data_IF_754978224898
#
_entry.id   IF_754978224898
#
_cell.length_a   1.000
_cell.length_b   1.000
_cell.length_c   1.000
_cell.angle_alpha   90.00
_cell.angle_beta   90.00
_cell.angle_gamma   90.00
#
_symmetry.space_group_name_H-M   'P 1'
#
loop_
_entity.id
_entity.type
_entity.pdbx_description
1 polymer ?
#
# COMPACT_ATOMS: atom_id res chain seq x y z
N UNK A 1 28.02 -12.57 -5.06
CA UNK A 1 28.68 -11.46 -4.37
C UNK A 1 28.08 -10.17 -3.63
N UNK A 2 27.10 -9.33 -4.28
CA UNK A 2 26.20 -8.47 -4.32
C UNK A 2 24.82 -9.19 -3.91
N UNK A 3 24.12 -8.75 -2.76
CA UNK A 3 22.66 -9.47 -2.68
C UNK A 3 21.70 -8.61 -2.96
N UNK A 4 21.64 -7.07 -2.79
CA UNK A 4 20.49 -6.29 -3.51
C UNK A 4 21.56 -5.23 -3.36
N UNK A 5 21.18 -4.18 -4.68
CA UNK A 5 21.65 -2.70 -4.64
C UNK A 5 20.38 -1.83 -4.39
N UNK A 6 20.27 -0.60 -4.22
CA UNK A 6 19.35 0.91 -4.27
C UNK A 6 19.91 1.56 -4.27
N UNK A 7 19.84 2.94 -5.19
CA UNK A 7 20.35 4.09 -5.97
C UNK A 7 18.61 4.78 -5.26
N UNK A 8 19.12 5.86 -4.49
CA UNK A 8 18.22 6.79 -3.96
C UNK A 8 18.51 8.24 -5.40
N UNK A 9 17.75 8.29 -6.18
CA UNK A 9 17.69 9.50 -6.49
C UNK A 9 17.38 10.81 -6.96
N UNK A 10 17.57 11.76 -6.37
CA UNK A 10 17.32 12.97 -6.04
C UNK A 10 17.61 14.15 -7.06
N UNK A 11 17.06 13.90 -8.46
CA UNK A 11 17.37 14.79 -9.66
C UNK A 11 17.43 16.26 -9.28
N UNK A 12 16.81 17.07 -8.21
CA UNK A 12 16.54 18.14 -8.05
C UNK A 12 17.79 18.76 -7.22
N UNK A 13 18.58 17.73 -5.98
CA UNK A 13 19.76 17.97 -5.51
C UNK A 13 20.98 17.50 -5.89
N UNK A 14 20.87 17.06 -7.81
CA UNK A 14 21.60 16.35 -8.61
C UNK A 14 22.65 15.21 -7.47
N UNK A 15 21.72 14.34 -6.56
CA UNK A 15 22.37 13.39 -5.93
C UNK A 15 22.24 12.31 -5.98
N UNK A 16 22.53 11.01 -5.72
CA UNK A 16 22.56 9.41 -5.61
C UNK A 16 22.84 9.17 -4.06
N UNK A 17 22.08 8.69 -3.66
CA UNK A 17 22.63 7.97 -2.51
C UNK A 17 22.68 6.46 -2.64
N UNK A 18 23.70 5.58 -3.13
CA UNK A 18 23.87 4.13 -2.79
C UNK A 18 23.65 3.58 -1.54
N UNK A 19 23.14 2.25 -1.25
CA UNK A 19 23.15 1.51 -0.26
C UNK A 19 22.96 0.00 -1.62
N UNK A 20 24.19 -0.72 -0.67
CA UNK A 20 24.98 -2.26 -1.42
C UNK A 20 24.61 -3.32 -0.32
N UNK A 21 24.01 -4.11 -0.47
CA UNK A 21 24.28 -4.93 0.50
C UNK A 21 24.63 -6.14 0.04
N UNK A 22 26.04 -7.12 0.44
CA UNK A 22 27.00 -7.64 0.53
C UNK A 22 26.39 -9.19 1.06
N UNK A 23 26.62 -10.44 0.27
CA UNK A 23 26.54 -11.50 1.20
C UNK A 23 27.01 -12.55 2.22
N UNK A 24 28.44 -11.23 2.38
CA UNK A 24 29.58 -11.72 3.19
C UNK A 24 29.95 -10.21 3.72
N UNK A 25 30.35 -10.20 5.35
CA UNK A 25 31.24 -9.11 5.48
C UNK A 25 32.77 -8.58 4.74
N UNK A 26 32.57 -7.52 4.61
CA UNK A 26 34.07 -6.83 3.87
C UNK A 26 34.60 -5.34 4.42
N UNK A 27 35.93 -5.40 4.82
CA UNK A 27 36.45 -4.40 4.94
C UNK A 27 36.95 -3.29 3.83
N UNK A 28 36.98 -1.95 4.33
CA UNK A 28 37.25 -1.36 3.08
C UNK A 28 38.43 -1.26 2.65
N UNK A 29 39.17 -1.78 2.89
CA UNK A 29 40.38 -1.83 2.20
C UNK A 29 40.46 -2.92 0.73
N UNK A 30 39.26 -3.89 1.34
CA UNK A 30 39.04 -4.25 -0.50
C UNK A 30 38.07 -4.25 -1.19
N UNK A 31 37.43 -3.44 -1.22
CA UNK A 31 36.59 -2.38 -1.83
C UNK A 31 37.10 -1.42 -2.58
N UNK A 32 37.26 -1.51 -3.75
CA UNK A 32 36.66 -0.43 -4.99
C UNK A 32 36.00 0.01 -5.76
N UNK A 33 35.03 1.36 -5.66
CA UNK A 33 34.06 1.49 -6.09
C UNK A 33 34.55 3.24 -7.12
N UNK A 34 34.42 2.73 -8.81
CA UNK A 34 34.89 3.43 -9.79
C UNK A 34 33.66 3.92 -10.42
N UNK A 35 33.10 5.21 -10.69
CA UNK A 35 31.96 5.80 -10.96
C UNK A 35 32.41 6.43 -12.23
N UNK A 36 31.62 5.94 -13.53
CA UNK A 36 31.35 6.18 -14.71
C UNK A 36 30.64 6.81 -15.39
N UNK A 37 29.95 7.47 -16.30
CA UNK A 37 29.01 7.76 -16.72
C UNK A 37 27.59 7.55 -16.64
N UNK A 38 27.60 6.35 -16.70
CA UNK A 38 26.38 5.48 -17.57
C UNK A 38 26.83 3.69 -16.15
N UNK A 39 27.56 4.04 -15.54
CA UNK A 39 28.12 2.66 -14.93
C UNK A 39 28.58 2.88 -13.45
N UNK A 40 28.41 2.03 -12.70
CA UNK A 40 28.58 1.82 -11.02
C UNK A 40 29.68 0.51 -11.03
N UNK A 41 31.21 0.78 -10.95
CA UNK A 41 31.73 -0.52 -11.25
C UNK A 41 32.30 -0.92 -9.69
N UNK A 42 32.03 -2.14 -8.85
CA UNK A 42 32.34 -2.49 -7.76
C UNK A 42 33.26 -3.50 -8.00
N UNK A 43 34.46 -3.49 -7.19
CA UNK A 43 35.37 -4.70 -7.34
C UNK A 43 35.83 -4.79 -5.41
N UNK A 44 35.49 -6.27 -5.40
CA UNK A 44 35.64 -6.93 -4.01
C UNK A 44 36.43 -8.37 -4.30
N UNK A 45 37.99 -7.88 -3.57
CA UNK A 45 38.67 -9.05 -3.39
C UNK A 45 39.34 -9.74 -4.83
N UNK A 46 39.09 -8.64 -6.30
CA UNK A 46 39.50 -9.24 -7.14
C UNK A 46 38.40 -9.41 -8.14
N UNK A 47 36.86 -9.44 -7.81
CA UNK A 47 35.76 -9.42 -8.38
C UNK A 47 35.35 -7.91 -8.53
N UNK A 48 34.97 -7.95 -10.14
CA UNK A 48 34.35 -6.71 -10.06
C UNK A 48 32.58 -7.07 -10.75
N UNK A 49 31.38 -6.31 -10.31
CA UNK A 49 30.44 -6.48 -11.19
C UNK A 49 29.80 -4.78 -11.26
N UNK A 50 29.60 -4.53 -12.42
CA UNK A 50 29.23 -3.46 -13.22
C UNK A 50 27.97 -3.03 -13.42
N UNK A 51 27.17 -2.43 -12.38
CA UNK A 51 25.89 -1.81 -12.73
C UNK A 51 25.81 -0.80 -13.49
N UNK A 52 24.80 -1.48 -15.05
CA UNK A 52 24.44 -0.07 -15.73
C UNK A 52 23.13 0.44 -15.37
N UNK A 53 23.36 1.54 -15.67
CA UNK A 53 22.28 2.74 -15.46
C UNK A 53 21.66 3.69 -16.95
N UNK A 54 20.29 3.07 -17.14
CA UNK A 54 20.25 3.86 -18.41
C UNK A 54 19.52 4.94 -18.48
N UNK A 55 18.69 5.33 -16.82
CA UNK A 55 17.75 6.43 -16.66
C UNK A 55 18.73 7.67 -16.07
N UNK A 56 19.87 7.53 -15.69
CA UNK A 56 20.28 8.89 -15.42
C UNK A 56 21.94 8.84 -15.52
N UNK A 57 22.94 9.83 -15.80
CA UNK A 57 24.01 10.02 -15.70
C UNK A 57 24.52 10.59 -14.56
N UNK A 58 25.59 9.80 -14.17
CA UNK A 58 26.59 10.20 -12.96
C UNK A 58 27.69 10.89 -13.46
N UNK A 59 28.22 11.65 -12.71
CA UNK A 59 29.44 12.93 -12.86
C UNK A 59 30.84 11.64 -12.61
N UNK A 60 31.55 11.25 -13.35
CA UNK A 60 32.68 10.37 -12.76
C UNK A 60 33.48 10.79 -11.90
N UNK A 61 34.12 10.53 -10.89
CA UNK A 61 34.76 11.39 -9.40
C UNK A 61 34.16 11.91 -8.50
N UNK A 62 32.90 11.85 -8.32
CA UNK A 62 31.98 11.99 -7.89
C UNK A 62 31.56 11.69 -6.18
N UNK A 63 32.43 10.91 -6.03
CA UNK A 63 31.93 9.91 -5.41
C UNK A 63 32.22 10.60 -4.03
N UNK A 64 31.59 10.48 -3.24
CA UNK A 64 31.39 10.83 -1.61
C UNK A 64 30.73 10.13 -0.95
N UNK A 65 31.53 10.32 1.19
CA UNK A 65 30.37 9.48 1.80
C UNK A 65 30.70 8.23 1.77
N UNK A 66 32.02 8.04 0.72
CA UNK A 66 31.85 6.22 1.21
C UNK A 66 32.06 5.68 2.55
N UNK A 67 31.22 4.92 3.14
CA UNK A 67 31.19 4.18 3.95
C UNK A 67 31.01 2.51 3.71
N UNK A 68 32.14 1.83 4.72
CA UNK A 68 31.71 -0.05 4.21
C UNK A 68 31.98 -0.19 5.94
N UNK A 69 30.35 -0.49 6.55
CA UNK A 69 29.61 -1.43 7.65
C UNK A 69 29.19 -2.61 7.65
N UNK A 70 30.07 -3.91 8.23
CA UNK A 70 29.83 -4.89 8.12
C UNK A 70 29.55 -5.51 6.82
N UNK A 71 28.52 -5.53 5.83
CA UNK A 71 28.07 -6.17 4.71
C UNK A 71 27.42 -5.32 4.20
N UNK A 72 27.71 -3.73 4.05
CA UNK A 72 27.40 -2.36 3.10
C UNK A 72 28.00 -1.88 2.83
N UNK A 73 28.20 -1.42 1.79
CA UNK A 73 28.76 -0.39 0.67
C UNK A 73 27.66 0.62 0.73
N UNK A 74 27.56 1.89 1.43
CA UNK A 74 27.51 3.15 1.55
C UNK A 74 28.03 4.04 0.68
N UNK A 75 27.62 5.08 -0.33
CA UNK A 75 28.12 6.55 -0.67
C UNK A 75 27.10 7.17 -1.19
N UNK A 76 27.60 8.37 -1.78
CA UNK A 76 26.99 9.17 -2.17
C UNK A 76 27.78 9.93 -3.94
N UNK A 77 27.05 10.06 -4.76
CA UNK A 77 27.49 10.54 -5.75
C UNK A 77 26.59 11.55 -6.72
N UNK A 78 27.05 12.45 -7.38
CA UNK A 78 26.54 13.65 -7.94
C UNK A 78 25.83 13.06 -9.77
N UNK A 79 24.64 13.57 -9.77
CA UNK A 79 24.18 13.10 -10.89
C UNK A 79 24.24 14.33 -12.30
N UNK A 80 24.27 14.18 -13.36
CA UNK A 80 24.43 15.40 -14.53
C UNK A 80 22.97 15.56 -14.20
N UNK A 81 22.98 17.57 -14.35
CA UNK A 81 21.67 17.63 -14.55
C UNK A 81 20.54 17.39 -15.74
N UNK A 82 19.84 17.30 -15.44
CA UNK A 82 19.32 16.68 -16.65
C UNK A 82 17.68 17.99 -16.71
N UNK A 83 17.27 18.65 -17.86
CA UNK A 83 16.30 19.34 -17.92
C UNK A 83 15.27 18.52 -17.60
N UNK A 84 14.59 17.26 -18.03
CA UNK A 84 13.38 16.52 -18.04
C UNK A 84 12.99 15.67 -16.28
N UNK A 85 14.31 15.92 -16.07
CA UNK A 85 14.22 15.36 -14.67
C UNK A 85 15.14 16.25 -13.50
N UNK A 86 14.12 16.82 -12.16
CA UNK A 86 14.33 17.47 -11.52
C UNK A 86 14.17 18.84 -11.82
N UNK A 87 13.65 19.16 -13.33
CA UNK A 87 13.09 21.06 -12.93
C UNK A 87 11.55 20.90 -12.76
N UNK A 88 11.41 22.34 -12.52
CA UNK A 88 9.87 23.12 -11.70
C UNK A 88 8.58 22.08 -12.81
N UNK A 89 9.07 22.33 -13.51
CA UNK A 89 7.85 21.87 -14.56
C UNK A 89 7.11 19.93 -14.83
N UNK A 90 8.49 19.41 -14.19
CA UNK A 90 7.75 17.97 -13.90
C UNK A 90 7.39 17.07 -12.64
N UNK A 91 7.59 18.69 -11.60
CA UNK A 91 7.51 18.26 -10.16
C UNK A 91 6.00 19.54 -10.01
N UNK A 92 5.94 20.47 -9.99
CA UNK A 92 4.81 20.87 -10.11
C UNK A 92 3.89 20.60 -9.93
N UNK A 93 2.89 20.71 -8.56
CA UNK A 93 1.56 19.73 -8.75
C UNK A 93 0.77 20.37 -9.70
N UNK A 94 1.00 19.34 -10.90
CA UNK A 94 -0.29 18.91 -11.54
C UNK A 94 -1.41 18.30 -10.90
N UNK A 95 -2.24 18.72 -10.14
CA UNK A 95 -3.18 18.18 -9.92
C UNK A 95 -3.65 17.17 -10.24
N UNK A 96 -2.28 15.85 -9.85
CA UNK A 96 -3.05 14.65 -10.59
C UNK A 96 -4.22 14.28 -10.18
N UNK A 97 -5.21 14.56 -11.45
CA UNK A 97 -6.37 14.05 -11.37
C UNK A 97 -6.03 13.03 -10.94
N UNK A 98 -6.16 12.03 -9.73
CA UNK A 98 -5.64 10.65 -9.31
C UNK A 98 -6.37 9.76 -10.63
N UNK A 99 -5.20 9.13 -11.23
CA UNK A 99 -6.11 7.98 -12.04
C UNK A 99 -7.13 7.41 -11.42
N UNK A 100 -8.29 7.71 -11.71
CA UNK A 100 -9.63 6.80 -11.93
C UNK A 100 -9.74 5.47 -12.02
N UNK A 101 -8.85 4.98 -13.07
CA UNK A 101 -8.73 3.94 -13.50
C UNK A 101 -8.25 2.48 -12.71
N UNK A 102 -7.76 3.08 -11.14
CA UNK A 102 -7.95 1.91 -10.06
C UNK A 102 -8.83 1.98 -9.76
N UNK A 103 -9.81 2.80 -9.43
CA UNK A 103 -10.94 2.88 -8.60
C UNK A 103 -11.65 2.06 -9.77
N UNK A 104 -11.33 2.15 -11.35
CA UNK A 104 -12.17 1.29 -11.99
C UNK A 104 -12.07 -0.46 -11.92
N UNK A 105 -10.79 -0.68 -11.51
CA UNK A 105 -10.61 -1.93 -11.47
C UNK A 105 -11.88 -2.55 -10.46
N UNK A 106 -11.79 -1.75 -9.00
CA UNK A 106 -12.40 -1.65 -8.34
C UNK A 106 -14.24 -1.94 -8.99
N UNK A 107 -14.29 -1.12 -9.09
CA UNK A 107 -16.11 -0.82 -10.14
C UNK A 107 -15.96 -2.08 -11.46
N UNK A 108 -14.73 -2.18 -11.61
CA UNK A 108 -15.40 -4.06 -12.46
C UNK A 108 -15.23 -5.01 -11.23
N UNK A 109 -15.58 -5.02 -10.40
CA UNK A 109 -16.22 -5.21 -9.25
C UNK A 109 -17.58 -5.59 -9.51
N UNK A 110 -18.56 -4.80 -9.76
CA UNK A 110 -19.58 -4.29 -10.07
C UNK A 110 -20.62 -5.21 -11.43
N UNK A 111 -20.05 -5.01 -12.49
CA UNK A 111 -20.66 -5.95 -13.20
C UNK A 111 -20.74 -7.13 -13.42
N UNK A 112 -20.36 -8.01 -12.18
CA UNK A 112 -21.26 -9.48 -11.89
C UNK A 112 -22.16 -9.29 -11.41
N UNK A 113 -23.17 -8.20 -10.99
CA UNK A 113 -24.02 -8.33 -10.35
C UNK A 113 -25.65 -8.30 -10.85
N UNK A 114 -25.33 -7.69 -11.95
CA UNK A 114 -26.02 -7.41 -13.14
C UNK A 114 -26.98 -8.90 -13.77
N UNK A 115 -26.77 -10.07 -13.52
CA UNK A 115 -27.11 -11.06 -14.12
C UNK A 115 -27.23 -12.25 -13.72
N UNK A 116 -27.64 -12.48 -12.45
CA UNK A 116 -28.05 -13.74 -11.44
C UNK A 116 -28.10 -13.52 -10.03
N UNK A 117 -28.48 -14.71 -9.64
CA UNK A 117 -28.17 -15.12 -8.03
C UNK A 117 -27.30 -14.82 -7.50
N UNK A 118 -26.63 -14.98 -6.06
CA UNK A 118 -25.03 -15.38 -6.13
C UNK A 118 -25.33 -15.56 -4.88
N UNK A 119 -23.98 -15.93 -3.79
CA UNK A 119 -23.95 -16.14 -2.54
C UNK A 119 -22.72 -15.48 -2.24
N UNK A 120 -22.65 -15.24 -0.90
CA UNK A 120 -21.14 -14.44 -0.43
C UNK A 120 -20.73 -15.75 0.00
N UNK A 121 -19.02 -16.05 0.21
CA UNK A 121 -18.86 -17.13 0.55
C UNK A 121 -17.81 -16.71 1.54
N UNK A 122 -16.64 -17.34 2.43
CA UNK A 122 -15.34 -17.04 2.92
C UNK A 122 -14.47 -17.18 2.50
N UNK A 123 -13.33 -15.97 2.09
CA UNK A 123 -11.93 -16.46 0.85
C UNK A 123 -11.61 -17.43 1.97
N UNK A 124 -11.40 -17.78 2.91
CA UNK A 124 -10.45 -18.64 3.73
C UNK A 124 -10.71 -19.95 3.38
N UNK A 125 -12.34 -20.63 3.97
CA UNK A 125 -12.85 -21.89 4.13
C UNK A 125 -13.63 -22.12 3.15
N UNK A 126 -14.03 -21.04 1.87
CA UNK A 126 -15.15 -21.42 1.28
C UNK A 126 -16.42 -21.62 1.73
N UNK A 127 -16.58 -21.19 3.01
CA UNK A 127 -18.15 -21.43 3.80
C UNK A 127 -19.09 -20.79 2.95
N UNK A 128 -20.37 -20.86 2.95
CA UNK A 128 -21.24 -19.79 1.92
C UNK A 128 -21.91 -19.80 3.15
N UNK A 129 -21.83 -18.39 3.38
CA UNK A 129 -22.56 -17.07 4.22
C UNK A 129 -23.31 -16.81 4.37
N UNK A 130 -23.74 -16.77 3.34
CA UNK A 130 -25.59 -16.60 2.72
C UNK A 130 -26.58 -16.86 2.05
N UNK A 131 -27.61 -16.61 2.09
CA UNK A 131 -28.87 -17.08 1.56
C UNK A 131 -28.45 -17.03 0.02
N UNK A 132 -29.34 -17.32 -0.97
CA UNK A 132 -29.96 -16.49 -2.25
C UNK A 132 -29.78 -15.17 -2.67
N UNK A 133 -29.07 -14.84 -2.91
CA UNK A 133 -28.90 -13.28 -3.37
C UNK A 133 -29.20 -12.26 -4.73
N UNK A 134 -30.20 -12.22 -4.37
CA UNK A 134 -30.74 -11.29 -6.02
C UNK A 134 -30.15 -9.99 -5.33
N UNK A 135 -29.57 -9.21 -6.72
CA UNK A 135 -28.80 -7.48 -6.34
C UNK A 135 -29.26 -7.04 -7.64
N UNK A 136 -30.09 -6.27 -7.32
CA UNK A 136 -30.65 -4.86 -8.03
C UNK A 136 -30.30 -3.58 -7.86
N UNK A 137 -29.07 -2.91 -6.74
CA UNK A 137 -28.56 -1.96 -7.15
C UNK A 137 -27.24 -2.06 -6.23
N UNK A 138 -26.01 -1.74 -6.97
CA UNK A 138 -25.21 -1.21 -6.07
C UNK A 138 -24.49 0.23 -6.15
N UNK A 139 -24.60 0.49 -5.60
CA UNK A 139 -24.24 2.08 -5.21
C UNK A 139 -22.80 2.47 -4.56
N UNK A 140 -21.95 3.09 -4.58
CA UNK A 140 -20.99 3.89 -3.62
C UNK A 140 -21.48 4.38 -2.83
N UNK A 141 -20.70 4.54 -1.42
CA UNK A 141 -20.52 5.24 -0.17
C UNK A 141 -20.32 6.61 -0.83
N UNK A 142 -21.32 7.72 -0.36
CA UNK A 142 -20.58 8.95 -0.75
C UNK A 142 -19.23 9.40 -0.22
N UNK A 143 -18.57 9.17 1.14
CA UNK A 143 -17.37 9.02 1.74
C UNK A 143 -17.16 8.03 2.71
N UNK A 144 -15.89 7.74 2.60
CA UNK A 144 -15.60 6.27 3.85
C UNK A 144 -15.68 7.24 4.88
N UNK A 145 -15.31 8.85 4.99
CA UNK A 145 -15.71 9.50 6.58
C UNK A 145 -16.97 10.07 6.27
N UNK A 146 -17.77 10.10 5.15
CA UNK A 146 -19.24 10.75 5.78
C UNK A 146 -20.00 10.33 6.84
N UNK A 147 -20.16 11.75 7.44
CA UNK A 147 -21.17 12.11 8.30
C UNK A 147 -22.67 12.62 7.62
N UNK A 148 -23.40 11.50 7.78
CA UNK A 148 -24.99 11.87 7.51
C UNK A 148 -25.33 13.14 8.50
N UNK A 149 -25.00 13.51 9.14
CA UNK A 149 -25.60 14.84 9.83
C UNK A 149 -25.38 16.08 8.56
N UNK A 150 -24.26 15.80 7.74
CA UNK A 150 -23.58 17.33 7.13
C UNK A 150 -24.55 17.17 6.14
N UNK A 151 -25.41 15.70 5.21
CA UNK A 151 -26.17 16.17 4.11
C UNK A 151 -27.76 16.08 4.44
N UNK A 152 -27.91 16.45 5.85
CA UNK A 152 -29.62 16.65 6.09
C UNK A 152 -29.91 17.84 6.29
N UNK A 153 -30.04 19.14 5.84
CA UNK A 153 -30.22 20.51 6.38
C UNK A 153 -31.23 20.70 7.20
N UNK A 154 -32.35 19.48 7.36
CA UNK A 154 -33.25 19.94 7.89
C UNK A 154 -34.17 18.88 8.81
N UNK A 155 -33.54 18.73 10.74
CA UNK A 155 -34.17 17.48 11.51
C UNK A 155 -35.77 18.15 11.59
N UNK A 156 -37.15 17.59 10.54
CA UNK A 156 -38.36 18.20 10.14
C UNK A 156 -38.35 16.43 10.55
N UNK A 157 -38.60 15.97 12.11
CA UNK A 157 -39.85 15.28 12.73
C UNK A 157 -39.38 15.03 14.48
N UNK A 158 -40.10 15.62 15.58
CA UNK A 158 -39.84 15.45 16.24
C UNK A 158 -40.09 14.01 16.71
N UNK A 159 -39.67 12.84 16.78
CA UNK A 159 -39.02 12.17 17.70
C UNK A 159 -37.84 11.43 17.12
N UNK A 160 -37.17 10.95 18.69
CA UNK A 160 -35.62 10.49 18.75
C UNK A 160 -35.71 9.55 17.88
N UNK A 161 -33.64 9.71 17.29
CA UNK A 161 -32.70 8.37 17.11
C UNK A 161 -33.03 8.16 16.05
N UNK A 162 -33.67 8.42 14.97
CA UNK A 162 -33.25 7.88 13.60
C UNK A 162 -31.97 8.86 13.05
N UNK A 163 -30.54 8.36 13.39
CA UNK A 163 -29.78 9.43 12.08
C UNK A 163 -29.57 8.76 11.28
N UNK A 164 -29.56 9.29 10.15
CA UNK A 164 -29.80 8.72 8.46
C UNK A 164 -28.70 7.88 7.93
N UNK A 165 -28.87 6.91 8.97
CA UNK A 165 -28.17 5.57 8.55
C UNK A 165 -28.29 5.30 6.81
N UNK A 166 -27.13 5.19 6.28
CA UNK A 166 -27.44 4.80 4.64
C UNK A 166 -27.83 3.05 4.80
N UNK A 167 -28.88 2.18 4.94
CA UNK A 167 -28.88 1.26 5.26
C UNK A 167 -29.36 0.66 3.64
N UNK A 168 -28.46 -0.42 3.94
CA UNK A 168 -28.78 -1.08 1.89
C UNK A 168 -30.11 -1.79 2.47
N UNK A 169 -30.90 -1.69 1.05
CA UNK A 169 -32.05 -3.11 1.02
C UNK A 169 -31.29 -4.38 1.00
N UNK A 170 -32.25 -5.47 1.11
CA UNK A 170 -32.09 -6.98 0.37
C UNK A 170 -31.58 -7.20 -0.31
N UNK A 171 -31.60 -6.11 -1.88
CA UNK A 171 -31.57 -6.10 -3.03
C UNK A 171 -30.42 -5.17 -3.55
N UNK A 172 -29.84 -4.44 -2.42
CA UNK A 172 -28.87 -3.34 -2.96
C UNK A 172 -27.55 -3.80 -1.91
N UNK A 173 -26.16 -3.12 -2.53
CA UNK A 173 -25.20 -3.70 -1.90
C UNK A 173 -24.37 -1.65 -2.15
N UNK A 174 -24.07 -1.54 -0.82
CA UNK A 174 -23.17 -0.17 -1.20
C UNK A 174 -21.70 -0.37 -0.94
N UNK A 175 -20.88 -0.36 -1.50
CA UNK A 175 -19.87 -0.15 -1.69
C UNK A 175 -18.79 0.97 -1.41
N UNK A 176 -17.44 1.11 -0.55
CA UNK A 176 -16.42 1.61 -0.34
C UNK A 176 -14.79 1.12 -1.22
N UNK A 177 -14.21 1.83 -1.01
CA UNK A 177 -12.76 1.37 -1.93
C UNK A 177 -11.89 -0.07 -1.62
N UNK A 178 -12.56 -0.80 -0.33
CA UNK A 178 -11.92 -1.60 -0.11
C UNK A 178 -13.42 -2.55 1.26
N UNK A 179 -14.37 -2.59 0.90
CA UNK A 179 -15.67 -2.78 1.60
C UNK A 179 -16.66 -2.62 1.33
N UNK A 180 -17.94 -3.69 1.26
CA UNK A 180 -18.97 -3.81 0.78
C UNK A 180 -19.99 -3.07 2.67
N UNK A 181 -21.19 -2.70 2.17
CA UNK A 181 -22.27 -2.70 3.09
C UNK A 181 -23.56 -3.06 2.76
N UNK A 182 -23.77 -5.12 3.47
CA UNK A 182 -24.82 -5.34 3.12
C UNK A 182 -26.06 -5.27 4.19
N UNK A 183 -27.09 -5.93 3.76
CA UNK A 183 -28.37 -6.32 5.06
C UNK A 183 -27.81 -7.23 5.83
N UNK A 184 -28.38 -7.42 6.71
CA UNK A 184 -28.29 -8.77 7.64
C UNK A 184 -28.89 -9.64 7.34
N UNK A 185 -29.97 -9.44 6.94
CA UNK A 185 -31.22 -10.38 6.71
C UNK A 185 -30.84 -11.80 5.60
N UNK A 186 -29.69 -11.44 4.79
CA UNK A 186 -29.14 -12.42 3.75
C UNK A 186 -28.02 -13.13 4.24
N UNK A 187 -27.35 -12.96 5.49
CA UNK A 187 -26.75 -14.14 6.30
C UNK A 187 -27.45 -15.12 6.56
N UNK A 188 -26.58 -16.65 6.65
CA UNK A 188 -27.59 -17.21 7.10
C UNK A 188 -26.46 -17.90 8.76
N UNK A 189 -26.74 -18.80 9.41
CA UNK A 189 -26.17 -19.15 10.51
C UNK A 189 -24.28 -19.60 10.56
N UNK A 190 -23.81 -19.75 9.12
CA UNK A 190 -22.42 -19.67 8.84
C UNK A 190 -21.56 -18.43 9.38
N UNK A 191 -22.52 -16.92 9.33
CA UNK A 191 -22.05 -15.78 10.05
C UNK A 191 -22.41 -15.79 11.41
N UNK A 192 -21.44 -15.24 11.97
CA UNK A 192 -21.51 -15.21 13.72
C UNK A 192 -21.54 -13.69 13.65
N UNK A 193 -21.73 -12.89 15.24
CA UNK A 193 -21.62 -11.87 14.99
C UNK A 193 -20.59 -11.78 16.62
N UNK A 194 -19.56 -11.26 16.67
CA UNK A 194 -19.25 -11.36 18.33
C UNK A 194 -18.87 -9.96 18.59
N UNK A 195 -19.53 -8.99 19.73
CA UNK A 195 -19.52 -7.84 20.17
C UNK A 195 -20.15 -7.03 18.83
N UNK A 196 -19.04 -6.43 18.27
CA UNK A 196 -19.20 -5.44 16.92
C UNK A 196 -18.88 -5.88 15.67
N UNK A 197 -18.04 -7.16 15.84
CA UNK A 197 -17.49 -7.99 14.83
C UNK A 197 -18.07 -8.97 14.37
N UNK A 198 -17.96 -8.91 13.10
CA UNK A 198 -18.65 -10.18 12.18
C UNK A 198 -17.65 -11.01 11.83
N UNK A 199 -17.44 -12.54 12.07
CA UNK A 199 -16.64 -13.60 11.68
C UNK A 199 -17.25 -14.82 10.90
N UNK A 200 -16.99 -15.72 10.65
CA UNK A 200 -16.97 -17.01 9.48
C UNK A 200 -17.19 -18.10 11.04
N UNK A 201 -18.12 -18.56 11.41
CA UNK A 201 -18.53 -19.55 12.37
C UNK A 201 -17.74 -21.26 11.91
N UNK A 202 -17.24 -20.89 10.68
CA UNK A 202 -16.36 -22.25 10.40
C UNK A 202 -15.14 -22.10 10.85
N UNK A 203 -14.54 -21.01 10.44
CA UNK A 203 -12.87 -21.12 10.83
C UNK A 203 -12.61 -19.85 11.58
N UNK A 204 -13.70 -19.29 11.99
CA UNK A 204 -13.08 -17.81 12.88
C UNK A 204 -12.46 -16.82 11.76
N UNK A 205 -12.59 -16.84 10.83
CA UNK A 205 -11.98 -15.84 10.35
C UNK A 205 -13.00 -13.96 10.32
N UNK A 206 -12.35 -13.16 10.66
CA UNK A 206 -12.35 -11.78 10.64
C UNK A 206 -13.39 -11.11 9.18
N UNK A 207 -14.45 -11.17 9.41
CA UNK A 207 -14.77 -10.98 7.62
C UNK A 207 -15.23 -9.24 8.24
N UNK A 208 -15.30 -8.68 8.74
CA UNK A 208 -16.22 -7.19 8.76
C UNK A 208 -16.39 -6.57 10.38
N UNK A 209 -17.27 -5.80 10.21
CA UNK A 209 -18.40 -5.56 11.78
C UNK A 209 -19.35 -4.96 11.39
N UNK A 210 -20.43 -5.19 12.51
CA UNK A 210 -21.51 -4.27 12.22
C UNK A 210 -21.36 -2.72 11.81
N UNK A 211 -22.28 -2.30 10.86
CA UNK A 211 -22.69 -0.81 10.38
C UNK A 211 -23.47 -0.10 11.10
N UNK A 212 -24.56 -1.25 11.20
CA UNK A 212 -26.02 -0.96 11.60
C UNK A 212 -26.51 -2.14 12.21
N UNK A 213 -27.63 -1.84 12.66
CA UNK A 213 -28.33 -3.09 13.49
C UNK A 213 -28.74 -4.20 12.66
N UNK A 214 -28.89 -3.54 11.45
CA UNK A 214 -29.87 -4.05 9.70
C UNK A 214 -28.45 -4.58 8.84
N UNK A 215 -27.60 -3.92 9.12
CA UNK A 215 -26.11 -4.17 7.98
C UNK A 215 -24.56 -4.50 8.49
N UNK A 216 -23.89 -5.38 7.32
CA UNK A 216 -22.62 -5.58 7.91
C UNK A 216 -22.06 -4.69 6.85
N UNK A 217 -20.65 -4.00 7.58
CA UNK A 217 -19.49 -3.75 6.97
C UNK A 217 -18.68 -4.86 6.66
N UNK A 218 -18.09 -5.50 5.22
CA UNK A 218 -17.75 -6.95 5.48
C UNK A 218 -16.72 -6.10 4.40
N UNK A 219 -15.13 -6.42 4.63
CA UNK A 219 -13.66 -6.26 3.89
C UNK A 219 -13.95 -6.73 2.44
N UNK A 220 -13.54 -6.25 1.62
CA UNK A 220 -13.32 -6.62 0.34
C UNK A 220 -12.14 -8.06 0.05
N UNK A 221 -11.46 -8.23 1.02
CA UNK A 221 -10.67 -8.98 0.51
C UNK A 221 -10.87 -10.38 1.78
N UNK A 222 -11.59 -10.06 2.43
CA UNK A 222 -12.23 -11.24 3.22
C UNK A 222 -13.33 -12.15 2.55
N UNK A 223 -13.90 -11.73 1.58
CA UNK A 223 -15.41 -12.68 1.36
C UNK A 223 -15.00 -12.63 -0.11
N UNK A 224 -15.55 -13.27 -1.19
CA UNK A 224 -15.88 -14.25 -2.51
C UNK A 224 -17.52 -14.27 -2.71
N UNK A 225 -17.50 -13.89 -3.78
CA UNK A 225 -18.72 -13.80 -4.26
C UNK A 225 -19.03 -14.68 -5.84
N UNK A 226 -20.22 -15.77 -5.43
CA UNK A 226 -20.41 -16.64 -6.13
C UNK A 226 -21.63 -16.38 -7.23
N UNK A 227 -21.32 -16.68 -8.32
CA UNK A 227 -22.21 -16.47 -9.04
C UNK A 227 -22.68 -17.78 -9.45
N UNK A 228 -24.72 -18.22 -9.15
CA UNK A 228 -25.61 -18.76 -9.45
C UNK A 228 -25.91 -19.61 -11.04
N UNK A 229 -25.78 -18.06 -11.87
CA UNK A 229 -26.20 -17.73 -12.80
C UNK A 229 -25.18 -18.50 -14.46
N UNK A 230 -23.72 -18.51 -13.72
CA UNK A 230 -22.34 -18.73 -14.80
C UNK A 230 -21.19 -19.47 -14.14
N UNK A 231 -21.64 -20.29 -12.85
CA UNK A 231 -20.90 -20.96 -12.14
C UNK A 231 -19.53 -20.11 -11.86
N UNK A 232 -19.61 -18.74 -12.02
CA UNK A 232 -17.98 -17.83 -11.51
C UNK A 232 -17.92 -17.49 -10.58
N UNK A 233 -16.51 -17.89 -9.99
CA UNK A 233 -16.29 -17.26 -8.41
C UNK A 233 -15.51 -15.82 -8.80
N UNK A 234 -15.84 -15.06 -8.22
CA UNK A 234 -15.43 -13.76 -8.14
C UNK A 234 -14.32 -14.00 -6.68
N UNK A 235 -13.04 -13.92 -6.67
CA UNK A 235 -12.46 -13.71 -5.48
C UNK A 235 -12.54 -12.33 -4.83
N UNK A 236 -12.49 -12.79 -3.54
CA UNK A 236 -11.81 -11.57 -2.84
C UNK A 236 -10.51 -10.64 -3.27
N UNK A 237 -10.36 -8.97 -3.15
CA UNK A 237 -9.57 -8.16 -3.33
C UNK A 237 -8.08 -8.68 -2.47
N UNK A 238 -6.61 -8.50 -3.12
CA UNK A 238 -5.49 -8.78 -2.56
C UNK A 238 -5.66 -7.89 -1.97
N UNK A 239 -5.01 -8.26 -0.25
CA UNK A 239 -4.79 -7.29 0.81
C UNK A 239 -3.67 -6.04 0.46
N UNK A 240 -2.86 -6.65 -0.44
CA UNK A 240 -1.24 -5.49 -0.85
C UNK A 240 -1.82 -4.66 -1.72
N UNK A 241 -3.05 -4.74 -2.91
CA UNK A 241 -3.71 -3.86 -3.48
C UNK A 241 -4.73 -3.66 -2.77
N UNK A 242 -4.94 -3.45 -2.06
CA UNK A 242 -6.23 -2.84 -0.87
C UNK A 242 -5.24 -1.79 0.41
N UNK A 243 -4.19 -2.18 0.09
CA UNK A 243 -3.21 -1.19 1.10
C UNK A 243 -2.91 0.00 0.39
N UNK A 244 -2.07 -0.09 -1.26
CA UNK A 244 -1.55 0.39 -1.69
C UNK A 244 -2.81 1.99 -2.27
N UNK A 245 -4.50 1.17 -2.31
CA UNK A 245 -5.19 1.78 -2.80
C UNK A 245 -5.56 2.99 -1.50
N UNK A 246 -5.86 2.14 0.01
CA UNK A 246 -5.80 2.52 1.09
C UNK A 246 -5.20 3.74 0.94
N UNK A 247 -3.68 4.10 0.70
CA UNK A 247 -2.32 4.77 1.22
C UNK A 247 -2.98 6.16 -0.14
N UNK A 248 -3.16 5.70 -1.27
CA UNK A 248 -3.88 6.66 -2.28
C UNK A 248 -4.65 7.23 -2.71
N UNK A 249 -5.85 6.81 -1.81
CA UNK A 249 -7.04 7.85 -0.98
C UNK A 249 -7.07 8.54 0.46
N UNK A 250 -6.38 8.21 0.72
CA UNK A 250 -5.63 8.45 1.69
C UNK A 250 -4.45 10.19 1.50
N UNK A 251 -3.86 10.12 0.66
CA UNK A 251 -2.77 11.14 0.11
C UNK A 251 -3.82 12.57 -0.29
N UNK A 252 -3.26 13.81 0.78
CA UNK A 252 -3.57 14.93 0.34
C UNK A 252 -2.56 15.59 0.05
N UNK A 253 -1.49 15.19 -0.42
CA UNK A 253 0.03 15.93 -0.97
C UNK A 253 0.28 16.85 0.25
N UNK A 254 0.22 16.92 1.67
CA UNK A 254 0.13 18.04 2.37
C UNK A 254 1.34 17.74 3.25
N UNK A 255 2.27 18.31 3.32
CA UNK A 255 3.81 18.33 3.90
C UNK A 255 3.43 17.85 5.55
N UNK A 256 3.85 16.81 5.86
CA UNK A 256 3.51 16.44 7.41
C UNK A 256 2.68 15.17 7.52
N UNK A 257 1.34 15.00 6.58
CA UNK A 257 0.52 13.97 6.58
C UNK A 257 1.22 12.79 7.14
N UNK A 258 0.08 12.69 8.32
CA UNK A 258 0.34 11.31 8.82
C UNK A 258 -1.35 10.48 8.38
N UNK A 259 -0.95 9.16 7.42
CA UNK A 259 -1.72 8.15 6.95
C UNK A 259 -1.82 6.92 8.16
N UNK A 260 -2.99 6.87 8.92
CA UNK A 260 -2.98 6.07 9.91
C UNK A 260 -4.41 5.09 9.53
N UNK A 261 -3.88 3.79 9.29
CA UNK A 261 -4.78 2.72 8.99
C UNK A 261 -4.71 2.12 10.16
N UNK A 262 -6.02 1.73 10.16
CA UNK A 262 -6.58 1.06 11.65
C UNK A 262 -7.79 -0.08 11.63
N UNK A 263 -7.52 -1.13 12.02
CA UNK A 263 -8.14 -2.20 12.48
C UNK A 263 -8.84 -2.47 14.37
N UNK A 264 -9.98 -3.06 14.14
CA UNK A 264 -10.81 -2.85 15.73
C UNK A 264 -10.98 -4.44 15.69
N UNK A 265 -10.69 -4.68 16.74
CA UNK A 265 -11.09 -6.24 16.98
C UNK A 265 -11.64 -6.07 18.65
N UNK A 266 -13.06 -6.08 18.64
CA UNK A 266 -13.41 -6.06 19.81
C UNK A 266 -12.77 -4.85 20.67
N UNK A 267 -12.42 -5.02 21.80
CA UNK A 267 -11.42 -3.99 22.26
C UNK A 267 -9.89 -3.66 22.25
N UNK A 268 -9.25 -4.93 21.32
CA UNK A 268 -7.94 -4.33 20.74
C UNK A 268 -8.42 -3.94 19.64
N UNK A 269 -6.75 -3.09 19.00
CA UNK A 269 -7.00 -2.49 18.07
C UNK A 269 -5.29 -2.10 17.37
N UNK A 270 -5.51 -2.25 16.31
CA UNK A 270 -3.86 -2.41 15.56
C UNK A 270 -3.64 -0.76 14.54
N UNK A 271 -3.22 -0.37 14.60
CA UNK A 271 -2.53 0.82 13.94
C UNK A 271 -1.38 0.67 13.28
N UNK A 272 -1.49 0.61 12.18
CA UNK A 272 -0.32 0.92 11.32
C UNK A 272 -0.34 2.37 10.51
N UNK A 273 0.53 3.58 11.33
CA UNK A 273 1.41 4.89 10.98
C UNK A 273 2.09 5.13 10.01
N UNK A 274 1.79 5.55 8.90
CA UNK A 274 2.51 6.03 7.81
C UNK A 274 2.76 7.26 7.47
N UNK A 275 4.22 8.26 7.62
CA UNK A 275 4.64 9.53 7.80
C UNK A 275 5.37 9.73 5.99
N UNK A 276 4.45 10.07 5.08
CA UNK A 276 5.48 10.07 3.67
C UNK A 276 6.53 11.46 3.81
N UNK A 277 7.92 10.81 3.34
CA UNK A 277 9.07 11.80 3.19
C UNK A 277 8.90 12.37 1.92
N UNK A 278 8.81 11.56 0.91
CA UNK A 278 9.35 11.43 -0.46
C UNK A 278 8.19 11.32 -1.35
N UNK A 279 7.48 11.93 -2.19
CA UNK A 279 5.90 11.03 -2.96
C UNK A 279 6.79 10.56 -4.08
N UNK A 280 7.91 11.08 -4.62
CA UNK A 280 7.90 10.78 -6.27
C UNK A 280 9.44 10.41 -5.85
N UNK A 281 10.16 10.11 -5.28
CA UNK A 281 11.66 8.88 -4.88
C UNK A 281 11.61 7.84 -6.22
N UNK A 282 12.56 8.30 -7.17
CA UNK A 282 12.86 7.18 -7.79
C UNK A 282 14.33 6.39 -7.31
N UNK A 283 13.53 5.13 -7.22
CA UNK A 283 14.70 4.49 -7.03
C UNK A 283 15.53 3.67 -8.26
N UNK A 284 16.81 3.04 -8.43
CA UNK A 284 17.12 2.23 -9.40
C UNK A 284 17.63 0.95 -8.23
N UNK A 285 17.00 -0.19 -9.15
CA UNK A 285 17.07 -1.43 -8.34
C UNK A 285 17.54 -2.56 -9.02
N UNK A 286 18.26 -3.46 -8.44
CA UNK A 286 18.31 -4.90 -9.09
C UNK A 286 17.17 -5.39 -10.12
N UNK A 287 17.30 -6.17 -11.15
CA UNK A 287 16.10 -7.22 -11.62
C UNK A 287 16.02 -8.00 -10.84
N UNK A 288 14.54 -8.78 -10.37
CA UNK A 288 14.30 -9.87 -9.26
C UNK A 288 15.26 -10.90 -9.69
N UNK A 289 16.00 -11.13 -10.87
CA UNK A 289 16.70 -12.50 -11.27
C UNK A 289 18.17 -11.81 -11.79
N UNK A 290 19.11 -11.80 -10.90
CA UNK A 290 20.40 -11.43 -11.28
C UNK A 290 20.99 -12.41 -11.93
N UNK A 291 21.11 -12.50 -13.06
CA UNK A 291 21.23 -13.38 -14.27
C UNK A 291 23.65 -13.32 -13.72
N UNK A 292 23.93 -14.49 -13.65
CA UNK A 292 25.10 -14.88 -13.39
C UNK A 292 26.47 -14.02 -13.85
N UNK A 293 26.28 -13.04 -14.65
CA UNK A 293 26.82 -12.15 -15.58
C UNK A 293 27.87 -11.08 -14.67
N UNK A 294 28.72 -10.68 -14.68
CA UNK A 294 29.15 -9.67 -14.21
C UNK A 294 28.56 -8.25 -14.11
N UNK A 295 27.59 -8.46 -15.00
CA UNK A 295 26.99 -7.19 -15.77
C UNK A 295 25.11 -7.21 -14.99
N UNK A 296 25.00 -6.16 -14.57
CA UNK A 296 23.79 -5.98 -13.91
C UNK A 296 23.28 -4.38 -14.48
N UNK A 297 22.38 -4.78 -15.29
CA UNK A 297 21.19 -3.37 -15.42
C UNK A 297 20.08 -3.26 -14.58
N UNK A 298 20.36 -1.99 -13.90
CA UNK A 298 19.37 -1.58 -12.69
C UNK A 298 18.03 -1.05 -13.54
N UNK A 299 16.76 -1.33 -12.78
CA UNK A 299 15.33 -1.17 -13.34
C UNK A 299 15.09 -0.26 -12.14
N UNK A 300 14.26 0.84 -13.14
CA UNK A 300 13.97 2.18 -12.64
C UNK A 300 12.17 1.74 -11.63
N UNK A 301 12.28 2.25 -10.58
CA UNK A 301 11.09 1.78 -9.53
C UNK A 301 10.67 3.18 -8.87
N UNK A 302 9.20 3.82 -8.91
CA UNK A 302 8.76 4.48 -8.83
C UNK A 302 7.95 4.24 -7.40
N UNK A 303 9.04 5.43 -5.96
CA UNK A 303 8.30 4.99 -5.12
C UNK A 303 8.05 6.30 -3.74
N UNK A 304 7.26 5.91 -2.84
CA UNK A 304 7.08 6.80 -1.95
C UNK A 304 8.01 6.00 -0.53
N UNK A 305 8.65 7.28 -0.28
CA UNK A 305 10.01 6.99 1.07
C UNK A 305 8.96 7.40 2.02
N UNK A 306 8.93 6.67 3.26
CA UNK A 306 8.11 6.77 4.13
C UNK A 306 8.21 6.39 5.49
N UNK A 307 8.44 7.09 6.51
CA UNK A 307 8.68 6.68 7.89
C UNK A 307 7.01 5.93 8.34
N UNK A 308 7.08 4.77 9.18
CA UNK A 308 6.04 3.58 9.42
C UNK A 308 6.45 3.51 10.85
N UNK A 309 5.54 3.06 11.73
CA UNK A 309 5.01 2.17 12.90
C UNK A 309 4.00 1.41 12.92
N UNK A 310 4.08 0.72 13.77
CA UNK A 310 2.73 -0.32 13.81
C UNK A 310 2.40 -0.12 15.36
N UNK A 311 1.60 -0.86 15.65
CA UNK A 311 1.45 -0.27 17.16
C UNK A 311 0.02 -1.12 17.32
N UNK A 312 0.16 -1.32 18.80
CA UNK A 312 -1.23 -1.75 19.06
C UNK A 312 -1.71 -1.34 20.37
N UNK A 313 -3.35 -1.35 20.51
CA UNK A 313 -4.02 -1.00 21.78
C UNK A 313 -3.52 0.77 22.30
N UNK A 314 -3.39 1.42 20.85
CA UNK A 314 -2.77 2.52 21.05
C UNK A 314 -3.64 3.73 20.71
N UNK A 315 -4.34 4.99 21.76
CA UNK A 315 -4.92 5.69 21.83
C UNK A 315 -4.06 6.77 20.76
N UNK A 316 -4.11 7.11 19.26
CA UNK A 316 -3.33 8.23 19.38
C UNK A 316 -4.23 9.62 19.38
N UNK A 317 -3.38 10.73 19.81
CA UNK A 317 -4.11 11.62 20.37
C UNK A 317 -4.29 12.56 18.65
N UNK A 318 -5.78 12.97 18.30
CA UNK A 318 -5.76 13.56 17.19
C UNK A 318 -5.33 15.04 16.90
N UNK A 319 -4.45 15.07 15.69
CA UNK A 319 -3.47 15.76 15.94
C UNK A 319 -3.92 16.44 14.03
N UNK A 320 -3.98 17.95 13.51
CA UNK A 320 -4.59 18.41 12.52
C UNK A 320 -4.04 17.87 11.04
N UNK A 321 -3.28 17.16 10.78
CA UNK A 321 -2.09 16.63 9.80
C UNK A 321 -2.37 14.83 9.90
N UNK A 322 -3.54 14.37 10.23
CA UNK A 322 -4.13 13.05 10.55
C UNK A 322 -5.06 12.02 9.97
N UNK A 323 -4.79 11.84 8.97
CA UNK A 323 -5.80 10.88 8.42
C UNK A 323 -6.09 9.91 8.78
N UNK A 324 -7.13 9.37 9.20
CA UNK A 324 -7.46 7.89 9.25
C UNK A 324 -8.45 7.02 8.37
N UNK A 325 -7.78 5.79 8.10
CA UNK A 325 -8.65 4.90 7.11
C UNK A 325 -8.62 3.23 7.86
N UNK A 326 -10.11 3.34 8.31
CA UNK A 326 -10.28 1.45 8.93
C UNK A 326 -10.45 0.94 7.80
N UNK A 327 -9.75 -0.14 8.02
CA UNK A 327 -9.47 -1.05 7.11
C UNK A 327 -9.10 -2.77 8.12
N UNK A 328 -9.18 -3.71 6.70
CA UNK A 328 -9.12 -5.10 7.48
C UNK A 328 -7.69 -5.42 7.91
N UNK A 329 -7.54 -6.28 9.13
CA UNK A 329 -5.83 -6.52 9.46
C UNK A 329 -5.47 -6.87 8.27
N UNK A 330 -5.72 -7.85 7.46
CA UNK A 330 -5.21 -8.35 6.19
C UNK A 330 -4.58 -7.33 5.38
N UNK A 331 -4.74 -6.29 5.82
CA UNK A 331 -4.69 -4.86 4.47
C UNK A 331 -3.03 -4.18 5.57
N UNK A 332 -3.40 -4.44 6.97
CA UNK A 332 -2.26 -3.94 7.47
C UNK A 332 -0.77 -4.95 7.36
N UNK A 333 -1.38 -5.87 7.59
CA UNK A 333 -0.45 -7.00 7.85
C UNK A 333 0.13 -7.38 5.97
N UNK A 334 -0.45 -7.41 5.50
CA UNK A 334 0.24 -7.37 3.78
C UNK A 334 1.07 -5.56 3.94
N UNK A 335 0.42 -4.76 4.25
CA UNK A 335 1.11 -3.56 3.97
C UNK A 335 2.71 -3.17 5.27
N UNK A 336 2.21 -4.12 6.10
CA UNK A 336 3.50 -4.20 7.29
C UNK A 336 4.49 -4.95 6.53
N UNK A 337 4.30 -6.49 6.18
CA UNK A 337 5.43 -7.43 4.93
C UNK A 337 6.32 -6.49 3.91
N UNK A 338 5.21 -5.87 2.95
CA UNK A 338 6.06 -4.87 2.15
C UNK A 338 6.73 -3.62 2.82
N UNK A 339 6.52 -3.23 3.79
CA UNK A 339 7.49 -1.96 4.58
C UNK A 339 8.51 -2.96 5.07
N UNK A 340 8.61 -3.67 5.94
CA UNK A 340 9.37 -4.17 6.32
C UNK A 340 10.35 -5.19 5.71
N UNK A 341 10.18 -6.10 4.46
CA UNK A 341 10.50 -6.49 3.17
C UNK A 341 11.51 -5.02 2.65
N UNK A 342 11.25 -3.92 2.60
CA UNK A 342 11.46 -2.65 2.30
C UNK A 342 12.42 -2.35 2.96
N UNK A 343 12.43 -1.72 3.87
CA UNK A 343 13.21 -1.56 5.09
C UNK A 343 14.51 -2.27 5.13
N UNK A 344 14.76 -3.51 5.37
CA UNK A 344 16.05 -4.78 4.58
C UNK A 344 16.72 -3.80 3.86
N UNK A 345 16.74 -3.18 2.44
CA UNK A 345 16.99 -2.30 1.43
C UNK A 345 18.10 -1.67 2.20
N UNK A 346 17.80 -1.10 3.46
CA UNK A 346 18.75 -0.26 4.37
C UNK A 346 19.71 -0.36 5.17
N UNK A 347 21.14 -0.27 5.44
CA UNK A 347 21.60 -0.81 6.53
C UNK A 347 21.36 -0.43 7.96
N UNK A 348 21.28 -0.89 8.90
CA UNK A 348 20.75 -1.09 10.54
C UNK A 348 20.96 0.18 10.85
N UNK A 349 21.96 1.07 10.59
CA UNK A 349 21.84 2.39 11.23
C UNK A 349 20.57 3.34 10.90
N UNK A 350 20.31 2.62 9.40
CA UNK A 350 19.84 3.91 8.53
C UNK A 350 18.09 3.16 8.84
N UNK A 351 17.55 2.29 9.33
CA UNK A 351 16.27 1.30 9.63
C UNK A 351 15.23 2.06 10.57
N UNK A 352 16.04 2.96 11.11
CA UNK A 352 14.79 3.53 12.43
C UNK A 352 15.40 5.43 12.35
N UNK A 353 14.28 6.02 12.60
CA UNK A 353 14.64 7.22 12.73
C UNK A 353 13.14 7.87 13.78
N UNK A 354 13.60 8.23 15.37
CA UNK A 354 12.77 8.82 16.36
C UNK A 354 11.40 7.86 16.44
N UNK A 355 11.63 6.62 16.88
CA UNK A 355 10.84 5.48 16.63
C UNK A 355 10.19 4.51 15.36
N UNK A 356 10.14 5.66 14.49
CA UNK A 356 9.82 4.65 12.96
C UNK A 356 10.94 4.29 12.39
N UNK A 357 10.06 3.14 11.59
CA UNK A 357 10.92 2.34 10.74
C UNK A 357 10.94 2.87 9.51
N UNK A 358 12.07 3.33 8.22
CA UNK A 358 12.37 3.51 7.02
C UNK A 358 11.72 2.82 6.45
N UNK A 359 10.81 3.03 5.08
CA UNK A 359 10.70 2.31 4.25
C UNK A 359 10.39 2.72 2.99
N UNK A 360 10.07 1.77 2.31
CA UNK A 360 9.80 2.42 0.53
C UNK A 360 8.01 1.39 0.27
N UNK A 361 7.37 2.71 -0.49
CA UNK A 361 6.25 1.85 -1.13
C UNK A 361 5.96 2.26 -2.18
N UNK A 362 5.90 0.61 -3.12
CA UNK A 362 6.34 0.98 -4.55
C UNK A 362 4.82 1.04 -4.94
N UNK A 363 4.50 2.28 -5.78
CA UNK A 363 2.69 2.91 -6.34
C UNK A 363 2.70 2.16 -7.60
N UNK A 364 3.52 2.22 -8.72
CA UNK A 364 3.36 1.54 -9.70
C UNK A 364 4.46 0.30 -9.95
N UNK A 365 4.24 -0.37 -10.77
CA UNK A 365 5.08 -1.54 -11.06
C UNK A 365 5.84 -1.13 -12.48
N UNK A 366 7.58 -1.54 -12.28
CA UNK A 366 8.36 -1.18 -12.95
C UNK A 366 8.24 -1.01 -14.26
N UNK A 367 8.67 0.19 -14.87
CA UNK A 367 8.72 1.07 -16.03
C UNK A 367 9.81 0.37 -16.51
N UNK A 368 9.29 -0.80 -17.24
CA UNK A 368 10.22 -1.48 -18.38
C UNK A 368 10.02 -0.61 -19.66
N UNK A 369 10.62 0.67 -19.79
CA UNK A 369 10.98 1.33 -21.42
C UNK A 369 11.77 0.76 -21.58
N UNK A 370 11.83 -0.22 -22.75
CA UNK A 370 12.78 -0.19 -23.66
C UNK A 370 14.02 0.66 -23.75
#
# INVERSE_FOLDING_TARGET
MIKSMTLELRPRLQICNAFIHLNKKVNLTAVKVKLSKENIEITIENKTVIFLMKFIKLIPDSLSALDVTKNWICFRAQIMSDPLLGSFKTQIITNLTFNTNLLKDSIKNIELFNTGKCHIMCTFCKNILSRDIYIKRILPVPDINYDPSEWFCCKHNHSSTNMYNLIPLESDIFYGSFFFIIHASLFNHNLKVDENVVICSRCLHYLGKIHTDNSFKLWSCSVDYNSLSNSTIKNATDPFNDFLLAIKTSMTGIFGEEIILQYFEGKDSHSLTIKPMDWHLNLMIEPKDILCNNIVTLQRASVVKVLYKYETNKNTPDSVNKTYCEVSFLVIKAGLEHLLTSTKRFPQVYRTAIDYNVGYICLDNFINNT
#
